data_IF_842948341131
#
_entry.id   IF_842948341131
#
_cell.length_a   1.000
_cell.length_b   1.000
_cell.length_c   1.000
_cell.angle_alpha   90.00
_cell.angle_beta   90.00
_cell.angle_gamma   90.00
#
_symmetry.space_group_name_H-M   'P 1'
#
loop_
_entity.id
_entity.type
_entity.pdbx_description
1 polymer ?
#
# COMPACT_ATOMS: atom_id res chain seq x y z
N UNK A 1 40.73 11.68 51.71
CA UNK A 1 39.19 11.64 52.44
C UNK A 1 38.46 10.72 51.81
N UNK A 2 38.47 9.71 52.41
CA UNK A 2 37.28 8.61 51.55
C UNK A 2 35.86 8.91 52.35
N UNK A 3 34.67 9.44 51.52
CA UNK A 3 33.17 9.48 52.16
C UNK A 3 32.46 8.41 51.60
N UNK A 4 32.24 7.24 52.92
CA UNK A 4 31.47 6.29 53.24
C UNK A 4 30.55 7.03 52.12
N UNK A 5 30.01 6.53 51.26
CA UNK A 5 28.53 6.25 50.95
C UNK A 5 27.29 5.49 51.68
N UNK A 6 27.02 6.17 52.55
CA UNK A 6 25.96 6.06 53.17
C UNK A 6 24.49 5.11 52.34
N UNK A 7 24.55 3.67 52.43
CA UNK A 7 23.34 3.07 51.53
C UNK A 7 22.02 3.24 52.08
N UNK A 8 21.84 4.09 51.45
CA UNK A 8 20.09 4.60 51.63
C UNK A 8 19.15 3.03 51.34
N UNK A 9 18.60 2.41 52.76
CA UNK A 9 17.84 1.57 52.74
C UNK A 9 16.65 1.92 52.12
N UNK A 10 16.15 1.81 50.95
CA UNK A 10 15.00 1.45 50.78
C UNK A 10 13.90 1.34 51.30
N UNK A 11 12.66 2.22 51.35
CA UNK A 11 11.64 1.75 51.81
C UNK A 11 10.36 0.24 51.05
N UNK A 12 10.15 -0.23 51.72
CA UNK A 12 9.02 -1.32 50.41
C UNK A 12 7.99 -0.51 49.80
N UNK A 13 7.80 0.68 49.69
CA UNK A 13 6.33 1.45 49.18
C UNK A 13 7.95 2.44 48.26
N UNK A 14 9.11 2.28 48.39
CA UNK A 14 9.71 2.72 47.15
C UNK A 14 10.26 1.99 46.61
N UNK A 15 10.73 0.31 46.63
CA UNK A 15 10.59 -0.70 45.89
C UNK A 15 9.25 -0.87 45.03
N UNK A 16 8.28 -0.48 45.56
CA UNK A 16 7.12 -1.05 44.93
C UNK A 16 6.73 0.40 43.89
N UNK A 17 7.29 1.36 43.81
CA UNK A 17 7.10 2.56 43.16
C UNK A 17 7.83 2.51 42.17
N UNK A 18 9.19 2.09 42.29
CA UNK A 18 10.40 1.69 41.61
C UNK A 18 9.72 0.85 40.52
N UNK A 19 9.29 -0.45 41.01
CA UNK A 19 8.92 -1.67 40.06
C UNK A 19 7.81 -1.17 39.37
N UNK A 20 6.88 -0.43 39.40
CA UNK A 20 5.61 -0.10 38.45
C UNK A 20 6.06 0.97 37.88
N UNK A 21 7.20 2.15 37.91
CA UNK A 21 7.94 2.73 36.96
C UNK A 21 8.70 1.83 35.93
N UNK A 22 9.36 0.97 36.35
CA UNK A 22 10.00 0.18 35.67
C UNK A 22 8.48 -0.53 34.34
N UNK A 23 7.81 -1.19 35.04
CA UNK A 23 6.85 -1.87 34.19
C UNK A 23 5.65 -0.56 33.59
N UNK A 24 6.05 0.34 33.76
CA UNK A 24 5.28 1.70 32.74
C UNK A 24 6.62 2.19 31.70
N UNK A 25 7.63 1.66 31.95
CA UNK A 25 8.54 2.26 31.20
C UNK A 25 8.55 0.75 30.23
N UNK A 26 8.71 -0.05 30.59
CA UNK A 26 8.79 -1.27 29.36
C UNK A 26 7.16 -1.21 28.35
N UNK A 27 6.40 -1.46 29.09
CA UNK A 27 5.15 -1.57 28.69
C UNK A 27 4.42 0.04 27.47
N UNK A 28 5.58 1.28 27.99
CA UNK A 28 5.49 1.86 26.72
C UNK A 28 6.58 1.53 25.10
N UNK A 29 7.58 1.46 25.76
CA UNK A 29 8.43 0.59 24.77
C UNK A 29 7.81 -0.64 24.30
N UNK A 30 7.44 -1.13 24.53
CA UNK A 30 6.26 -2.44 23.68
C UNK A 30 5.41 -1.85 23.16
N UNK A 31 4.57 -0.79 23.56
CA UNK A 31 3.27 -0.19 23.00
C UNK A 31 4.33 0.69 21.60
N UNK A 32 5.10 1.25 21.86
CA UNK A 32 5.79 2.15 20.80
C UNK A 32 6.38 1.34 19.53
N UNK A 33 6.48 0.10 20.25
CA UNK A 33 7.12 -1.19 18.82
C UNK A 33 6.02 -1.24 18.58
N UNK A 34 5.28 -1.81 18.95
CA UNK A 34 3.91 -2.07 18.28
C UNK A 34 3.66 -1.71 17.49
N UNK A 35 3.12 -0.03 17.63
CA UNK A 35 2.85 0.99 16.76
C UNK A 35 3.87 1.27 15.44
N UNK A 36 4.97 0.58 15.93
CA UNK A 36 5.78 1.29 14.87
C UNK A 36 5.59 0.25 13.58
N UNK A 37 5.53 -0.87 14.11
CA UNK A 37 5.66 -2.28 13.59
C UNK A 37 4.19 -2.39 12.95
N UNK A 38 3.50 -1.70 12.31
CA UNK A 38 1.97 -1.97 12.20
C UNK A 38 1.77 -3.45 11.34
N UNK A 39 2.92 -4.09 10.36
CA UNK A 39 2.84 -5.09 9.05
C UNK A 39 3.06 -6.06 10.54
N UNK A 40 3.03 -6.07 11.99
CA UNK A 40 3.46 -7.62 12.51
C UNK A 40 2.68 -8.56 12.53
N UNK A 41 1.09 -8.09 12.04
CA UNK A 41 -0.17 -8.85 11.80
C UNK A 41 0.14 -9.76 10.64
N UNK A 42 0.26 -9.08 9.74
CA UNK A 42 0.17 -9.34 8.33
C UNK A 42 0.66 -10.64 7.64
N UNK A 43 0.08 -11.15 7.30
CA UNK A 43 0.93 -12.16 6.61
C UNK A 43 1.28 -12.57 5.32
N UNK A 44 2.51 -12.41 5.45
CA UNK A 44 3.48 -12.24 3.92
C UNK A 44 2.97 -13.21 2.45
N UNK A 45 3.01 -12.69 1.62
CA UNK A 45 2.88 -13.57 0.71
C UNK A 45 4.48 -14.16 -0.10
N UNK A 46 5.10 -15.52 0.44
CA UNK A 46 6.25 -15.88 0.09
C UNK A 46 6.14 -16.09 -1.38
N UNK A 47 6.66 -15.15 -2.33
CA UNK A 47 6.64 -15.25 -3.65
C UNK A 47 7.36 -16.81 -4.49
N UNK A 48 8.45 -17.00 -3.44
CA UNK A 48 9.60 -18.32 -4.02
C UNK A 48 8.89 -19.68 -4.01
N UNK A 49 7.30 -19.52 -3.60
CA UNK A 49 6.07 -21.13 -3.09
C UNK A 49 5.34 -20.99 -3.93
N UNK A 50 5.10 -19.92 -4.81
CA UNK A 50 3.87 -19.24 -6.18
C UNK A 50 4.57 -19.94 -7.43
N UNK A 51 3.97 -20.44 -8.18
CA UNK A 51 3.94 -21.31 -9.31
C UNK A 51 2.90 -20.40 -10.04
N UNK A 52 3.33 -20.18 -10.98
CA UNK A 52 2.61 -19.43 -11.99
C UNK A 52 2.74 -20.04 -13.61
N UNK A 53 1.05 -19.95 -13.98
CA UNK A 53 1.56 -20.71 -15.49
C UNK A 53 1.76 -19.99 -16.43
N UNK A 54 1.46 -18.15 -16.16
CA UNK A 54 1.70 -17.13 -17.42
C UNK A 54 2.45 -16.11 -16.38
N UNK A 55 3.66 -16.51 -15.86
CA UNK A 55 4.54 -15.64 -15.58
C UNK A 55 5.37 -14.04 -15.97
N UNK A 56 4.72 -13.72 -17.04
CA UNK A 56 4.81 -12.51 -17.89
C UNK A 56 3.47 -11.65 -17.72
N UNK A 57 2.25 -12.30 -16.99
CA UNK A 57 1.08 -11.53 -17.04
C UNK A 57 1.25 -11.43 -15.45
N UNK A 58 2.44 -11.78 -14.93
CA UNK A 58 1.86 -11.48 -13.40
C UNK A 58 3.31 -9.85 -12.86
N UNK A 59 2.26 -9.32 -12.35
CA UNK A 59 2.62 -8.00 -11.77
C UNK A 59 3.47 -8.00 -10.23
N UNK A 60 4.25 -7.55 -9.46
CA UNK A 60 4.05 -7.69 -8.06
C UNK A 60 4.64 -5.97 -7.20
N UNK A 61 2.99 -5.86 -6.72
CA UNK A 61 3.52 -5.22 -6.11
C UNK A 61 4.06 -4.54 -4.64
N UNK A 62 4.59 -3.86 -4.44
CA UNK A 62 5.47 -4.08 -3.20
C UNK A 62 5.01 -3.04 -2.26
N UNK A 63 4.50 -2.93 -1.10
CA UNK A 63 3.40 -2.52 0.03
C UNK A 63 5.00 -2.40 1.11
N UNK A 64 4.78 -1.37 1.90
CA UNK A 64 5.38 -1.60 3.18
C UNK A 64 5.44 -3.00 4.59
N UNK A 65 3.67 -3.56 4.17
CA UNK A 65 3.56 -4.93 4.94
C UNK A 65 3.73 -6.02 4.12
N UNK A 66 3.69 -6.04 2.46
CA UNK A 66 4.17 -6.98 2.24
C UNK A 66 4.55 -6.83 0.17
N UNK A 67 3.72 -8.08 -0.30
CA UNK A 67 3.68 -7.72 -1.86
C UNK A 67 1.82 -8.29 -1.84
N UNK A 68 1.55 -7.48 -2.84
CA UNK A 68 0.76 -7.47 -3.60
C UNK A 68 0.74 -8.40 -4.76
N UNK A 69 0.31 -9.98 -5.50
CA UNK A 69 0.51 -10.66 -6.60
C UNK A 69 -0.68 -9.68 -7.30
N UNK A 70 -0.49 -9.53 -8.63
CA UNK A 70 -1.72 -8.97 -9.78
C UNK A 70 -1.38 -9.98 -10.68
N UNK A 71 -2.65 -10.85 -10.83
CA UNK A 71 -2.72 -11.61 -12.60
C UNK A 71 -3.33 -10.12 -13.75
N UNK A 72 -2.43 -10.32 -14.50
CA UNK A 72 -2.93 -9.31 -15.39
C UNK A 72 -3.55 -10.80 -16.72
N UNK A 73 -4.89 -9.85 -17.32
CA UNK A 73 -5.79 -10.38 -18.05
C UNK A 73 -5.63 -9.89 -19.14
N UNK A 74 -4.67 -10.11 -20.76
CA UNK A 74 -4.64 -9.63 -21.36
C UNK A 74 -5.94 -9.60 -22.82
N UNK A 75 -6.58 -11.03 -22.25
CA UNK A 75 -7.80 -11.31 -22.72
C UNK A 75 -8.76 -10.76 -22.90
N UNK A 76 -8.49 -10.09 -21.68
CA UNK A 76 -10.10 -8.90 -21.43
C UNK A 76 -9.91 -7.50 -22.21
N UNK A 77 -8.72 -7.08 -21.72
CA UNK A 77 -7.70 -5.38 -21.48
C UNK A 77 -6.58 -5.42 -21.86
N UNK A 78 -6.51 -5.45 -23.51
CA UNK A 78 -4.71 -5.73 -23.67
C UNK A 78 -4.31 -4.49 -23.77
N UNK A 79 -4.95 -3.55 -24.20
CA UNK A 79 -4.27 -2.08 -24.05
C UNK A 79 -3.98 -1.62 -23.13
N UNK A 80 -4.74 -1.91 -21.72
CA UNK A 80 -4.95 -1.41 -20.41
C UNK A 80 -3.47 -2.34 -19.44
N UNK A 81 -3.72 -3.10 -19.60
CA UNK A 81 -2.58 -4.50 -19.91
C UNK A 81 -0.98 -4.45 -20.35
N UNK A 82 -0.84 -3.51 -21.89
CA UNK A 82 0.26 -3.38 -22.05
C UNK A 82 0.52 -1.79 -21.65
N UNK A 83 -0.22 -0.96 -21.25
CA UNK A 83 -0.08 0.46 -20.54
C UNK A 83 0.41 0.00 -18.99
N UNK A 84 -0.04 -0.86 -18.40
CA UNK A 84 -0.04 -1.05 -17.05
C UNK A 84 1.96 -1.95 -17.38
N UNK A 85 1.76 -2.91 -18.04
CA UNK A 85 3.29 -3.23 -18.07
C UNK A 85 4.30 -2.16 -18.28
N UNK A 86 4.02 -1.69 -19.33
CA UNK A 86 4.90 -0.12 -19.96
C UNK A 86 5.51 0.63 -18.83
N UNK A 87 4.58 1.01 -17.78
CA UNK A 87 4.22 1.86 -16.65
C UNK A 87 5.47 0.85 -15.23
N UNK A 88 5.19 -0.18 -15.54
CA UNK A 88 5.90 -1.03 -14.36
C UNK A 88 7.57 -1.09 -14.94
N UNK A 89 7.64 -1.35 -16.03
CA UNK A 89 9.08 -1.47 -17.07
C UNK A 89 9.84 -0.17 -16.77
N UNK A 90 8.93 1.19 -16.88
CA UNK A 90 9.60 1.96 -17.09
C UNK A 90 10.16 2.39 -15.86
N UNK A 91 9.66 1.52 -14.72
CA UNK A 91 9.69 2.27 -12.84
C UNK A 91 8.98 3.50 -12.73
N UNK A 92 8.04 3.74 -13.47
CA UNK A 92 7.15 4.37 -13.47
C UNK A 92 5.79 4.61 -12.19
N UNK A 93 5.86 3.01 -12.18
CA UNK A 93 5.09 3.17 -10.63
C UNK A 93 5.74 3.17 -9.54
N UNK A 94 6.85 3.45 -8.83
CA UNK A 94 8.08 3.49 -7.90
C UNK A 94 7.79 4.82 -7.41
N UNK A 95 7.94 3.99 -6.02
CA UNK A 95 7.11 5.20 -5.13
C UNK A 95 5.76 6.44 -5.51
N UNK A 96 4.86 5.63 -5.90
CA UNK A 96 3.60 6.36 -6.13
C UNK A 96 2.98 6.57 -5.14
N UNK A 97 2.47 7.14 -4.40
CA UNK A 97 1.32 7.04 -3.14
C UNK A 97 0.32 6.57 -3.44
N UNK A 98 -0.88 5.74 -2.62
CA UNK A 98 -2.31 5.17 -2.57
C UNK A 98 -2.42 6.94 -2.07
N UNK A 99 -3.34 7.44 -2.60
CA UNK A 99 -4.07 8.92 -2.90
C UNK A 99 -5.79 8.93 -2.15
N UNK A 100 -5.91 7.75 -2.62
CA UNK A 100 -7.64 7.28 -2.29
C UNK A 100 -7.55 6.34 -1.54
N UNK A 101 -8.19 6.02 -0.23
CA UNK A 101 -8.50 4.88 0.37
C UNK A 101 -9.95 4.86 1.28
N UNK A 102 -10.83 3.96 0.45
CA UNK A 102 -12.49 4.14 0.73
C UNK A 102 -12.60 2.66 1.72
N UNK A 103 -12.40 2.81 2.50
CA UNK A 103 -12.54 1.66 3.67
C UNK A 103 -13.74 0.54 2.98
N UNK A 104 -13.72 -0.51 3.01
CA UNK A 104 -14.65 -1.82 2.44
C UNK A 104 -15.25 -1.40 0.99
N UNK A 105 -14.46 -0.42 0.05
CA UNK A 105 -14.51 -0.11 -1.12
C UNK A 105 -13.18 -0.39 -1.76
N UNK A 106 -12.24 0.60 -2.21
CA UNK A 106 -11.73 0.93 -2.96
C UNK A 106 -10.14 0.92 -2.51
N UNK A 107 -8.63 0.76 -2.71
CA UNK A 107 -7.87 2.10 -2.46
C UNK A 107 -7.43 2.52 -4.39
N UNK A 108 -6.60 3.60 -4.59
CA UNK A 108 -6.47 4.16 -5.67
C UNK A 108 -5.06 4.70 -5.75
N UNK A 109 -4.05 4.41 -6.51
CA UNK A 109 -2.72 5.21 -7.03
C UNK A 109 -2.93 5.46 -8.44
N UNK A 110 -1.46 5.84 -8.86
CA UNK A 110 -1.33 5.90 -10.25
C UNK A 110 -1.20 7.22 -10.78
N UNK A 111 -1.54 7.89 -9.74
CA UNK A 111 -0.46 9.25 -10.30
C UNK A 111 0.46 9.59 -10.56
N UNK A 112 1.57 9.88 -11.38
CA UNK A 112 2.66 9.62 -11.79
C UNK A 112 2.94 11.24 -12.32
N UNK A 113 2.33 12.11 -12.21
CA UNK A 113 2.61 13.77 -11.84
C UNK A 113 2.53 14.34 -10.73
N UNK A 114 2.01 14.18 -9.55
CA UNK A 114 1.43 14.47 -8.23
C UNK A 114 1.36 13.61 -7.25
N UNK A 115 1.74 12.18 -7.52
CA UNK A 115 1.51 11.62 -6.75
C UNK A 115 2.84 10.82 -6.28
N UNK A 116 4.33 11.14 -6.67
CA UNK A 116 5.35 10.85 -6.78
C UNK A 116 5.69 11.19 -4.94
N UNK A 117 6.60 10.35 -4.39
CA UNK A 117 6.80 10.74 -3.12
C UNK A 117 7.84 11.72 -2.96
N UNK A 118 8.42 12.12 -4.10
CA UNK A 118 9.63 12.92 -4.19
C UNK A 118 8.93 14.30 -4.63
N UNK A 119 7.91 14.81 -4.53
CA UNK A 119 7.54 15.74 -5.26
C UNK A 119 5.67 15.53 -5.39
N UNK A 120 5.22 15.18 -4.10
CA UNK A 120 3.43 14.69 -3.81
C UNK A 120 3.38 16.15 -3.70
N UNK A 121 2.17 16.43 -4.55
CA UNK A 121 1.38 17.79 -4.20
C UNK A 121 0.06 17.55 -4.12
N UNK A 122 -0.61 17.56 -2.55
CA UNK A 122 -1.72 17.00 -1.97
C UNK A 122 -2.69 17.99 -2.59
N UNK A 123 -2.57 19.04 -3.22
CA UNK A 123 -3.98 19.36 -4.07
C UNK A 123 -4.18 19.19 -5.01
N UNK A 124 -3.14 18.60 -6.19
CA UNK A 124 -3.50 18.52 -7.24
C UNK A 124 -3.86 16.78 -7.55
N UNK A 125 -2.86 16.05 -6.33
CA UNK A 125 -3.18 14.16 -6.30
C UNK A 125 -4.63 13.61 -6.77
N UNK A 126 -4.34 12.76 -7.52
CA UNK A 126 -5.20 11.73 -8.32
C UNK A 126 -6.19 12.87 -9.31
N UNK A 127 -5.60 13.72 -9.99
CA UNK A 127 -5.84 14.86 -11.37
C UNK A 127 -4.65 14.79 -12.20
N UNK A 128 -3.44 14.04 -12.26
CA UNK A 128 -2.24 13.88 -13.19
C UNK A 128 -2.28 13.29 -13.59
N UNK A 129 -1.32 13.32 -14.64
CA UNK A 129 -1.20 12.57 -16.25
C UNK A 129 0.36 12.10 -16.40
N UNK A 130 -0.19 10.99 -16.69
CA UNK A 130 1.33 10.30 -17.71
C UNK A 130 1.72 11.02 -18.70
N UNK A 131 3.16 10.88 -19.19
CA UNK A 131 3.74 11.11 -20.34
C UNK A 131 3.17 10.65 -21.90
N UNK A 132 2.02 9.40 -21.54
CA UNK A 132 1.43 8.96 -22.56
C UNK A 132 0.96 8.97 -22.97
N UNK A 133 0.42 8.93 -24.47
CA UNK A 133 -1.22 8.88 -24.77
C UNK A 133 -2.15 8.45 -23.95
N UNK A 134 -3.40 8.88 -24.17
CA UNK A 134 -4.47 8.14 -23.58
C UNK A 134 -5.10 7.10 -24.29
N UNK A 135 -6.05 5.77 -23.13
CA UNK A 135 -6.23 5.09 -23.75
C UNK A 135 -7.32 4.87 -23.50
N UNK A 136 -8.26 4.41 -24.29
CA UNK A 136 -10.09 4.02 -24.19
C UNK A 136 -10.23 3.28 -23.50
N UNK A 137 -11.28 3.15 -22.42
CA UNK A 137 -11.75 1.89 -21.94
C UNK A 137 -11.95 0.88 -22.39
N UNK A 138 -11.60 -0.40 -22.02
CA UNK A 138 -11.58 -1.69 -22.56
C UNK A 138 -13.36 -2.13 -21.95
N UNK A 139 -14.79 -2.16 -22.32
CA UNK A 139 -15.44 -2.51 -21.65
C UNK A 139 -16.71 -3.75 -22.54
N UNK A 140 -15.85 -3.67 -23.74
CA UNK A 140 -16.81 -4.78 -24.56
C UNK A 140 -17.00 -6.26 -23.91
N UNK A 141 -15.93 -6.51 -23.11
CA UNK A 141 -16.33 -7.87 -22.33
C UNK A 141 -16.92 -7.94 -21.22
N UNK A 142 -17.83 -8.65 -21.01
CA UNK A 142 -18.32 -8.39 -19.70
C UNK A 142 -17.32 -9.36 -18.53
N UNK A 143 -17.17 -8.10 -17.65
CA UNK A 143 -16.39 -8.76 -15.94
C UNK A 143 -17.38 -8.11 -15.43
N UNK A 144 -16.78 -9.40 -14.32
CA UNK A 144 -17.62 -9.26 -12.75
C UNK A 144 -16.33 -8.77 -11.95
N UNK A 145 -16.68 -7.51 -11.34
CA UNK A 145 -15.60 -6.46 -10.36
C UNK A 145 -15.95 -7.14 -8.90
N UNK A 146 -15.07 -7.66 -8.57
CA UNK A 146 -15.28 -8.25 -7.02
C UNK A 146 -13.74 -8.48 -6.84
N UNK A 147 -13.81 -8.35 -4.93
CA UNK A 147 -12.99 -7.92 -4.16
C UNK A 147 -11.20 -8.38 -4.79
N UNK A 148 -10.31 -7.58 -4.56
CA UNK A 148 -8.85 -7.84 -5.12
C UNK A 148 -8.85 -7.51 -6.82
N UNK A 149 -10.12 -6.69 -7.92
CA UNK A 149 -10.02 -6.83 -8.77
C UNK A 149 -8.95 -5.65 -9.14
N UNK A 150 -8.21 -5.56 -10.05
CA UNK A 150 -7.46 -4.12 -10.35
C UNK A 150 -7.86 -3.89 -11.39
N UNK A 151 -8.28 -2.66 -11.71
CA UNK A 151 -8.42 -1.93 -13.18
C UNK A 151 -8.15 -0.47 -13.11
N UNK A 152 -7.87 0.34 -14.37
CA UNK A 152 -7.82 1.53 -14.54
C UNK A 152 -8.87 2.46 -14.37
N UNK A 153 -7.80 3.41 -13.47
CA UNK A 153 -9.56 4.36 -13.49
C UNK A 153 -9.81 5.33 -14.69
N UNK A 154 -11.10 5.85 -14.81
CA UNK A 154 -11.57 6.27 -16.16
C UNK A 154 -11.55 7.97 -15.65
N UNK A 155 -10.89 8.99 -16.59
CA UNK A 155 -11.40 10.15 -16.68
C UNK A 155 -12.56 10.68 -16.03
N UNK A 156 -12.85 11.44 -14.99
CA UNK A 156 -13.90 12.19 -15.24
C UNK A 156 -15.28 12.24 -16.28
N UNK A 157 -14.94 12.33 -17.61
CA UNK A 157 -15.87 12.12 -18.72
C UNK A 157 -16.01 10.64 -19.12
N UNK A 158 -15.02 9.59 -18.38
CA UNK A 158 -15.86 8.11 -18.76
C UNK A 158 -15.18 7.42 -19.80
N UNK A 159 -14.18 8.36 -20.50
CA UNK A 159 -13.92 8.14 -21.96
C UNK A 159 -12.64 7.85 -22.27
N UNK A 160 -11.64 7.99 -21.20
CA UNK A 160 -10.43 7.56 -21.39
C UNK A 160 -9.71 6.74 -20.18
N UNK A 161 -8.79 6.23 -20.23
CA UNK A 161 -8.26 5.74 -18.67
C UNK A 161 -6.50 6.23 -19.14
N UNK A 162 -5.55 6.15 -18.05
CA UNK A 162 -3.94 6.87 -18.23
C UNK A 162 -3.44 6.27 -17.71
N UNK A 163 -2.99 5.98 -16.48
CA UNK A 163 -1.89 5.38 -15.22
C UNK A 163 -2.05 5.32 -13.62
N UNK A 164 -3.40 5.94 -13.69
CA UNK A 164 -4.30 5.84 -12.33
C UNK A 164 -5.03 4.56 -12.38
N UNK A 165 -4.64 3.44 -11.42
CA UNK A 165 -5.66 2.45 -10.95
C UNK A 165 -6.17 2.33 -9.66
N UNK A 166 -7.62 1.80 -9.54
CA UNK A 166 -7.93 1.19 -8.44
C UNK A 166 -7.74 -0.51 -7.93
N UNK A 167 -7.72 -0.99 -7.01
CA UNK A 167 -7.54 -2.27 -6.14
C UNK A 167 -8.95 -1.91 -5.45
N UNK A 168 -9.95 -2.91 -6.01
CA UNK A 168 -11.20 -3.11 -5.13
C UNK A 168 -10.73 -3.92 -3.29
N UNK A 169 -11.72 -3.33 -2.77
CA UNK A 169 -11.26 -3.93 -1.30
C UNK A 169 -12.59 -5.03 -0.67
N UNK A 170 -13.88 -4.82 -2.06
CA UNK A 170 -14.79 -5.80 -1.78
C UNK A 170 -15.74 -5.66 -3.06
N UNK A 171 -16.56 -6.50 -3.14
CA UNK A 171 -17.21 -6.89 -4.39
C UNK A 171 -17.83 -5.60 -5.19
N UNK A 172 -17.80 -5.35 -6.10
CA UNK A 172 -18.52 -3.92 -6.52
C UNK A 172 -19.84 -4.71 -7.29
N UNK A 173 -20.73 -3.97 -7.29
CA UNK A 173 -22.22 -4.13 -7.67
C UNK A 173 -22.58 -3.17 -9.00
N UNK A 174 -21.63 -2.37 -9.07
CA UNK A 174 -21.99 -0.94 -9.67
C UNK A 174 -21.29 -0.45 -10.56
N UNK A 175 -20.31 -1.01 -11.48
CA UNK A 175 -19.33 -0.91 -12.30
C UNK A 175 -19.56 -1.01 -13.83
#
# INVERSE_FOLDING_TARGET
>A
ILRMLKKIKQTKSEKLLLIFLILLAIFSLVSFYLIKNKCLFVEKVNLKKLVFNNPENIAVLKVPCGNVVIELIPSISPNSVERFKTLIKNSEYDNVAFHRVVENFLVQAGDLEFGKKENINYTYIGSGRSKYDLIKPETDQPFEFKKGTIAFAKSKNGDTEDSEFLILLDDAFLF
#
